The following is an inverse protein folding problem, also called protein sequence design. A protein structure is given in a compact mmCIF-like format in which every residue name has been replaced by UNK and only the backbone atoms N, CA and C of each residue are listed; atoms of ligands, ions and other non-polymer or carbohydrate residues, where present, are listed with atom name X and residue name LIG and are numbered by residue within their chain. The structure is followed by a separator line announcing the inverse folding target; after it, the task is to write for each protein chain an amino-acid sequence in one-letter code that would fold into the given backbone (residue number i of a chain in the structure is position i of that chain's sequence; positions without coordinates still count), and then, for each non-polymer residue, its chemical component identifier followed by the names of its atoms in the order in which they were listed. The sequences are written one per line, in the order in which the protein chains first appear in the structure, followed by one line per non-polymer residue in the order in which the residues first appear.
data_IF_071569847306
#
_entry.id   IF_071569847306
#
_cell.length_a   1.000
_cell.length_b   1.000
_cell.length_c   1.000
_cell.angle_alpha   90.00
_cell.angle_beta   90.00
_cell.angle_gamma   90.00
#
_symmetry.space_group_name_H-M   'P 1'
#
loop_
_entity.id
_entity.type
_entity.pdbx_description
1 polymer ?
#
# COMPACT_ATOMS: atom_id res chain seq x y z
N UNK A 1 -0.14 -1.51 4.91
CA UNK A 1 -0.22 -2.33 3.64
C UNK A 1 -0.34 -3.39 4.19
N UNK A 2 -1.37 -4.26 3.67
CA UNK A 2 -1.21 -5.78 4.09
C UNK A 2 -0.01 -6.37 3.56
N UNK A 3 0.03 -7.59 4.76
CA UNK A 3 1.48 -8.60 4.26
C UNK A 3 1.07 -9.36 3.23
N UNK A 4 -0.15 -9.75 2.31
CA UNK A 4 0.20 -9.68 0.80
C UNK A 4 0.75 -8.90 -0.61
N UNK A 5 0.81 -7.51 0.22
CA UNK A 5 0.50 -6.71 -0.96
C UNK A 5 2.59 -6.23 -0.85
N UNK A 6 3.13 -6.33 0.24
CA UNK A 6 4.41 -6.20 0.52
C UNK A 6 5.62 -7.11 -0.06
N UNK A 7 4.49 -8.44 -0.89
CA UNK A 7 6.00 -9.27 -2.19
C UNK A 7 5.94 -8.14 -3.17
N UNK A 8 5.34 -7.51 -3.62
CA UNK A 8 4.65 -6.67 -4.84
C UNK A 8 5.36 -4.99 -4.69
N UNK A 9 5.77 -4.41 -3.51
CA UNK A 9 6.17 -3.26 -3.47
C UNK A 9 7.81 -3.34 -3.61
N UNK A 10 8.66 -2.32 -4.46
CA UNK A 10 9.38 -2.24 -4.75
C UNK A 10 10.41 -0.56 -5.03
N UNK A 11 11.20 -0.52 -4.31
CA UNK A 11 11.87 1.34 -4.66
C UNK A 11 11.74 1.11 -6.48
N UNK A 12 11.38 2.68 -6.47
CA UNK A 12 11.34 2.96 -7.79
C UNK A 12 10.46 3.05 -8.39
N UNK A 13 8.92 2.41 -7.81
CA UNK A 13 7.62 2.64 -7.65
C UNK A 13 7.16 3.76 -7.98
N UNK A 14 5.93 4.22 -8.77
CA UNK A 14 5.43 5.76 -9.06
C UNK A 14 4.45 5.32 -7.65
N UNK A 15 4.17 6.36 -6.77
CA UNK A 15 3.37 6.30 -6.17
C UNK A 15 2.85 8.17 -6.68
N UNK A 16 0.95 7.97 -6.35
CA UNK A 16 0.38 9.00 -6.07
C UNK A 16 -0.26 9.73 -4.17
N UNK A 17 -0.13 10.61 -4.03
CA UNK A 17 -0.29 11.07 -2.71
C UNK A 17 -1.62 12.19 -2.48
N UNK A 18 -2.62 11.89 -2.00
CA UNK A 18 -3.59 12.72 -1.43
C UNK A 18 -3.44 13.34 0.06
N UNK A 19 -3.29 14.23 0.04
CA UNK A 19 -3.28 15.34 1.56
C UNK A 19 -4.59 15.31 2.32
N UNK A 20 -4.88 15.21 3.20
CA UNK A 20 -5.94 15.39 4.05
C UNK A 20 -5.73 16.94 4.06
N UNK A 21 -5.20 17.70 4.23
CA UNK A 21 -5.16 19.43 4.25
C UNK A 21 -5.54 19.69 3.01
N UNK A 22 -5.55 19.29 1.60
CA UNK A 22 -5.77 19.27 -0.03
C UNK A 22 -6.55 18.57 -0.55
N UNK A 23 -8.18 18.93 -0.62
CA UNK A 23 -8.77 17.62 -1.29
C UNK A 23 -8.81 17.21 -2.56
N UNK A 24 -7.83 16.35 -2.63
CA UNK A 24 -7.59 15.67 -4.11
C UNK A 24 -8.36 16.21 -5.57
N UNK A 25 -9.56 16.29 -5.19
CA UNK A 25 -10.46 16.62 -6.16
C UNK A 25 -10.76 18.11 -6.57
N UNK A 26 -10.11 18.78 -5.70
CA UNK A 26 -9.81 20.23 -5.63
C UNK A 26 -7.96 20.24 -6.25
N UNK A 27 -7.31 20.19 -5.60
CA UNK A 27 -6.13 20.46 -5.46
C UNK A 27 -5.20 19.29 -5.94
N UNK A 28 -5.79 18.25 -6.58
CA UNK A 28 -4.50 17.33 -7.62
C UNK A 28 -4.07 16.24 -6.41
N UNK A 29 -3.04 15.69 -6.92
CA UNK A 29 -2.44 14.50 -6.19
C UNK A 29 -1.37 15.02 -6.37
N UNK A 30 0.29 14.93 -5.39
CA UNK A 30 2.03 14.76 -5.49
C UNK A 30 2.35 13.38 -6.05
N UNK A 31 3.08 13.75 -6.87
CA UNK A 31 3.61 12.67 -7.22
C UNK A 31 5.10 12.58 -6.67
N UNK A 32 5.41 11.09 -6.26
CA UNK A 32 6.49 10.16 -5.50
C UNK A 32 6.55 9.24 -6.17
N UNK A 33 8.30 8.41 -5.88
CA UNK A 33 8.54 7.37 -5.95
C UNK A 33 9.14 6.73 -4.73
N UNK A 34 8.70 5.50 -4.80
CA UNK A 34 9.22 4.56 -3.26
C UNK A 34 10.28 4.53 -3.53
N UNK A 35 10.87 4.96 -2.34
CA UNK A 35 13.03 5.15 -2.47
C UNK A 35 13.21 4.13 -1.87
N UNK A 36 12.59 3.55 0.06
CA UNK A 36 12.90 2.41 0.56
C UNK A 36 11.25 1.71 1.13
N UNK A 37 11.92 0.48 0.78
CA UNK A 37 10.86 -0.19 1.41
C UNK A 37 11.35 -0.94 3.13
N UNK A 38 10.55 -0.38 4.19
CA UNK A 38 11.16 -1.12 5.63
C UNK A 38 11.08 -2.78 5.02
N UNK A 39 12.13 -4.06 5.66
CA UNK A 39 11.89 -5.12 6.06
C UNK A 39 11.56 -5.61 7.61
N UNK A 40 10.78 -4.45 8.37
CA UNK A 40 9.92 -4.67 9.57
C UNK A 40 9.07 -4.64 9.86
N UNK A 41 8.18 -5.59 10.23
CA UNK A 41 7.05 -5.37 10.63
C UNK A 41 6.90 -4.92 12.10
N UNK A 42 6.55 -3.70 11.69
CA UNK A 42 6.61 -2.59 13.04
C UNK A 42 4.90 -2.98 13.30
N UNK A 43 4.60 -3.16 15.02
CA UNK A 43 3.00 -2.80 15.24
C UNK A 43 2.52 -1.89 14.56
N UNK A 44 1.39 -1.63 13.72
CA UNK A 44 1.23 -0.74 12.95
C UNK A 44 -0.16 0.18 13.51
N UNK A 45 -0.05 1.81 14.31
CA UNK A 45 -0.32 1.99 15.17
C UNK A 45 -1.70 3.08 14.62
N UNK A 46 -1.53 2.87 13.21
CA UNK A 46 -2.82 3.82 12.18
C UNK A 46 -3.77 2.37 11.57
N UNK A 47 -3.45 1.17 11.76
CA UNK A 47 -5.08 0.32 11.48
C UNK A 47 -5.70 0.55 12.35
N UNK A 48 -6.99 -0.33 11.88
CA UNK A 48 -8.39 -0.38 12.42
C UNK A 48 -8.11 -1.11 13.82
N UNK A 49 -8.20 -0.38 14.36
CA UNK A 49 -8.38 -0.83 16.10
C UNK A 49 -9.59 -1.92 16.42
N UNK A 50 -9.04 -3.32 15.96
CA UNK A 50 -9.65 -4.64 16.19
C UNK A 50 -11.04 -4.13 17.21
N UNK A 51 -12.39 -3.55 16.84
CA UNK A 51 -13.85 -3.58 17.39
C UNK A 51 -14.34 -4.62 17.03
N UNK A 52 -14.26 -5.76 17.75
CA UNK A 52 -14.72 -7.19 17.52
C UNK A 52 -14.41 -7.42 19.15
N UNK A 53 -15.44 -7.91 20.11
CA UNK A 53 -15.38 -8.51 21.35
C UNK A 53 -15.26 -10.17 21.27
N UNK A 54 -14.99 -10.40 21.93
CA UNK A 54 -14.32 -11.77 22.38
C UNK A 54 -13.92 -13.09 21.48
N UNK A 55 -12.65 -13.32 22.24
CA UNK A 55 -12.77 -14.69 22.63
C UNK A 55 -10.78 -15.29 22.55
N UNK A 56 -9.91 -15.11 23.46
CA UNK A 56 -9.01 -15.98 24.02
C UNK A 56 -8.21 -17.07 22.83
N UNK A 57 -7.69 -15.96 21.93
CA UNK A 57 -6.72 -16.68 20.50
C UNK A 57 -5.77 -15.46 20.61
N UNK A 58 -4.65 -15.54 20.20
CA UNK A 58 -3.20 -14.34 20.22
C UNK A 58 -4.07 -13.77 19.10
N UNK A 59 -4.27 -12.16 19.36
CA UNK A 59 -4.54 -11.74 18.44
C UNK A 59 -3.51 -11.16 17.27
N UNK A 60 -3.30 -11.69 16.04
CA UNK A 60 -2.39 -10.90 15.56
C UNK A 60 -2.86 -9.53 15.08
N UNK A 61 -2.15 -8.91 15.68
CA UNK A 61 -1.96 -7.51 15.21
C UNK A 61 -1.45 -7.34 13.92
N UNK A 62 -2.21 -6.39 12.91
CA UNK A 62 -1.92 -6.47 11.65
C UNK A 62 -0.60 -6.06 11.11
N UNK A 63 0.20 -6.35 10.80
CA UNK A 63 2.03 -6.49 11.16
C UNK A 63 1.51 -5.44 10.05
N UNK A 64 2.33 -4.18 10.02
CA UNK A 64 2.33 -3.30 9.22
C UNK A 64 4.05 -2.80 8.61
N UNK A 65 3.94 -2.99 7.12
CA UNK A 65 5.17 -2.68 6.36
C UNK A 65 5.40 -0.83 6.31
N UNK A 66 6.48 -0.05 6.30
CA UNK A 66 6.65 1.10 6.35
C UNK A 66 7.58 1.28 4.87
N UNK A 67 7.20 2.07 4.03
CA UNK A 67 7.76 2.62 2.67
C UNK A 67 8.26 3.96 3.04
N UNK A 68 9.13 4.03 2.71
CA UNK A 68 9.28 5.97 2.32
C UNK A 68 9.82 6.07 0.85
N UNK A 69 8.66 7.30 0.72
CA UNK A 69 8.40 8.02 -0.76
C UNK A 69 8.89 8.87 -0.71
N UNK A 70 9.81 9.35 -1.57
CA UNK A 70 10.26 10.29 -2.28
C UNK A 70 9.18 11.08 -2.80
N UNK A 71 8.60 12.45 -2.70
CA UNK A 71 8.04 13.32 -3.17
C UNK A 71 8.57 14.22 -4.37
N UNK A 72 8.20 14.34 -5.61
CA UNK A 72 8.65 14.66 -6.82
C UNK A 72 8.60 16.22 -6.53
N UNK A 73 7.27 16.80 -5.24
CA UNK A 73 7.43 18.17 -5.11
C UNK A 73 7.40 18.08 -4.03
N UNK A 74 7.29 19.01 -3.00
CA UNK A 74 7.42 19.74 -1.67
C UNK A 74 6.13 20.64 -1.87
N UNK A 75 5.58 21.21 -3.19
CA UNK A 75 3.90 21.91 -3.84
C UNK A 75 2.80 21.44 -4.05
N UNK A 76 1.84 22.13 -4.27
CA UNK A 76 1.00 21.55 -5.11
C UNK A 76 0.84 22.65 -6.29
N UNK A 77 0.37 22.62 -7.00
CA UNK A 77 0.29 24.09 -8.31
C UNK A 77 -1.21 23.77 -8.85
N UNK A 78 -1.67 24.67 -8.89
CA UNK A 78 -3.13 24.81 -9.37
C UNK A 78 -3.33 26.13 -9.68
N UNK A 79 -3.65 26.49 -10.67
CA UNK A 79 -4.49 27.82 -11.12
C UNK A 79 -3.40 28.73 -10.96
N UNK A 80 -1.92 28.34 -11.29
CA UNK A 80 -0.63 28.82 -11.00
C UNK A 80 -0.67 29.80 -9.53
N UNK A 81 -1.22 28.86 -8.48
CA UNK A 81 -0.96 29.23 -7.05
C UNK A 81 -0.04 27.78 -6.59
N UNK A 82 0.52 27.90 -5.93
CA UNK A 82 1.53 26.85 -5.03
C UNK A 82 1.51 26.71 -3.58
N UNK A 83 0.83 25.70 -3.31
CA UNK A 83 0.38 25.35 -1.99
C UNK A 83 1.77 24.68 -1.22
N UNK A 84 2.59 25.12 -0.11
CA UNK A 84 3.42 24.29 0.59
C UNK A 84 2.69 23.19 1.08
N UNK A 85 3.52 21.74 1.09
CA UNK A 85 3.48 21.10 1.57
C UNK A 85 3.99 20.71 3.12
N UNK A 86 3.90 20.37 4.29
CA UNK A 86 4.48 20.27 5.47
C UNK A 86 4.80 19.24 5.90
N UNK A 87 5.86 18.98 6.82
CA UNK A 87 5.81 17.58 7.68
C UNK A 87 4.51 17.16 8.55
N UNK A 88 4.25 15.89 8.99
CA UNK A 88 2.95 15.66 9.46
C UNK A 88 1.96 15.91 9.00
N UNK A 89 2.03 16.24 7.78
CA UNK A 89 0.47 16.39 7.30
C UNK A 89 -0.38 14.74 7.24
N UNK A 90 -1.29 14.23 6.87
CA UNK A 90 -1.79 12.72 7.09
C UNK A 90 -2.01 13.06 5.44
N UNK A 91 -1.43 11.57 5.09
CA UNK A 91 -1.46 11.81 3.54
C UNK A 91 -1.96 9.64 2.79
N UNK A 92 -2.60 9.99 2.67
CA UNK A 92 -3.15 8.29 1.54
C UNK A 92 -2.36 8.24 0.37
N UNK A 93 -1.14 7.40 0.52
CA UNK A 93 -0.71 7.01 -0.81
C UNK A 93 -0.76 5.60 -1.63
N UNK A 94 -1.22 6.02 -2.63
CA UNK A 94 -1.29 5.19 -3.96
C UNK A 94 -0.20 4.52 -4.56
N UNK A 95 0.27 3.15 -4.68
CA UNK A 95 1.82 2.90 -4.92
C UNK A 95 0.68 1.98 -6.22
N UNK A 96 1.66 2.05 -6.97
CA UNK A 96 0.98 1.32 -8.88
C UNK A 96 2.29 -0.10 -8.53
N UNK A 97 1.30 -0.92 -7.99
CA UNK A 97 1.78 -2.51 -7.82
C UNK A 97 2.58 -3.09 -9.57
N UNK A 98 1.88 -2.58 -10.69
CA UNK A 98 2.17 -3.52 -11.74
C UNK A 98 0.46 -3.92 -12.07
N UNK A 99 0.89 -4.42 -13.48
CA UNK A 99 -0.73 -5.06 -14.12
C UNK A 99 -0.63 -6.27 -13.89
N UNK A 100 -1.78 -6.97 -12.53
CA UNK A 100 -2.19 -7.80 -12.40
C UNK A 100 -3.38 -8.12 -13.23
N UNK A 101 -2.99 -9.64 -14.20
CA UNK A 101 -4.63 -9.87 -14.95
C UNK A 101 -5.13 -10.68 -14.23
N UNK A 102 -6.91 -10.34 -14.27
CA UNK A 102 -7.55 -11.38 -13.22
C UNK A 102 -7.78 -13.02 -13.71
N UNK A 103 -6.59 -13.28 -14.69
CA UNK A 103 -6.49 -14.66 -15.28
C UNK A 103 -5.66 -15.38 -14.25
N UNK A 104 -4.19 -14.35 -13.90
CA UNK A 104 -3.60 -15.05 -12.95
C UNK A 104 -4.24 -15.62 -11.37
N UNK A 105 -4.70 -14.72 -10.88
CA UNK A 105 -5.92 -14.93 -10.05
C UNK A 105 -6.56 -16.16 -10.11
N UNK A 106 -7.38 -16.31 -11.03
CA UNK A 106 -8.29 -17.82 -11.46
C UNK A 106 -7.46 -18.72 -11.46
N UNK A 107 -6.50 -18.92 -12.93
CA UNK A 107 -5.11 -20.06 -12.73
C UNK A 107 -4.42 -20.65 -11.18
N UNK A 108 -4.68 -19.73 -10.52
CA UNK A 108 -3.56 -19.69 -9.34
C UNK A 108 -4.28 -21.20 -8.61
N UNK A 109 -5.28 -21.47 -8.29
CA UNK A 109 -5.72 -23.25 -8.03
C UNK A 109 -5.61 -24.25 -8.90
N UNK A 110 -5.56 -23.88 -9.70
CA UNK A 110 -5.72 -25.07 -11.04
C UNK A 110 -3.97 -25.77 -11.39
N UNK A 111 -3.34 -24.98 -10.80
CA UNK A 111 -2.05 -26.02 -10.85
C UNK A 111 -1.71 -26.67 -9.66
N UNK A 112 -2.54 -26.31 -8.37
CA UNK A 112 -2.62 -27.10 -6.95
C UNK A 112 -3.10 -28.45 -7.34
N UNK A 113 -4.15 -28.19 -8.06
CA UNK A 113 -4.89 -29.50 -7.92
C UNK A 113 -4.59 -30.23 -9.20
N UNK A 114 -3.19 -30.32 -10.20
CA UNK A 114 -2.65 -31.18 -11.03
C UNK A 114 -1.71 -31.61 -10.38
N UNK A 115 -0.86 -31.16 -9.82
CA UNK A 115 -0.14 -31.71 -8.91
C UNK A 115 -0.08 -33.01 -8.09
N UNK A 116 -1.05 -32.43 -7.53
CA UNK A 116 -1.78 -33.97 -6.49
C UNK A 116 -2.32 -34.80 -7.52
N UNK A 117 -2.97 -34.64 -8.58
CA UNK A 117 -3.76 -35.53 -9.47
C UNK A 117 -2.63 -36.30 -10.40
N UNK A 118 -1.36 -35.94 -10.42
CA UNK A 118 0.02 -36.43 -10.96
C UNK A 118 0.45 -37.61 -9.85
N UNK A 119 0.25 -37.09 -8.67
CA UNK A 119 0.87 -38.29 -7.13
C UNK A 119 0.42 -39.89 -6.93
N UNK A 120 -0.84 -39.92 -7.59
CA UNK A 120 -1.92 -40.87 -7.71
C UNK A 120 -2.23 -41.80 -8.81
N UNK A 121 -0.69 -42.33 -8.89
CA UNK A 121 -0.93 -43.66 -10.14
C UNK A 121 0.39 -44.14 -9.79
#
# INVERSE_FOLDING_TARGET
MSNEDIGFVRPGQAVKLKFAAFPFQKYGMVEGTVEHVGADSADNPGGPAATGRNDSLARSRPLGYKALVALKDMHLAIDGQHFALGAGMQTHAEIRLGQRTVAEYLLSPVRKAWHEAARER
#
